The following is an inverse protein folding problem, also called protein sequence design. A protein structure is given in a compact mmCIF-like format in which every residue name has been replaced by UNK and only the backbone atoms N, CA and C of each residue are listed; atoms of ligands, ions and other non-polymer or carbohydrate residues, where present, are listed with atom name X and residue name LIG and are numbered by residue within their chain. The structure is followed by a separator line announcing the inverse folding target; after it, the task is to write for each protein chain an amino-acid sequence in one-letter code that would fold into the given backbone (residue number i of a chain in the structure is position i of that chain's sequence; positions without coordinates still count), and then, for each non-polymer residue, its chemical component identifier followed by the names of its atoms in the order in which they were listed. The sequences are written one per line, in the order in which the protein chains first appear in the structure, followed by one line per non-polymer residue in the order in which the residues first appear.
data_IF_423021123009
#
_entry.id   IF_423021123009
#
_cell.length_a   1.000
_cell.length_b   1.000
_cell.length_c   1.000
_cell.angle_alpha   90.00
_cell.angle_beta   90.00
_cell.angle_gamma   90.00
#
_symmetry.space_group_name_H-M   'P 1'
#
loop_
_entity.id
_entity.type
_entity.pdbx_description
1 polymer ?
#
# COMPACT_ATOMS: atom_id res chain seq x y z
N UNK A 1 -20.20 -49.69 12.29
CA UNK A 1 -21.68 -48.56 11.91
C UNK A 1 -20.24 -47.17 12.05
N UNK A 2 -19.40 -47.24 12.94
CA UNK A 2 -18.45 -45.94 13.27
C UNK A 2 -17.55 -46.12 12.46
N UNK A 3 -16.83 -46.81 11.51
CA UNK A 3 -15.85 -46.70 10.42
C UNK A 3 -16.40 -46.01 9.39
N UNK A 4 -17.53 -45.49 8.68
CA UNK A 4 -18.75 -44.83 7.86
C UNK A 4 -18.25 -43.63 8.30
N UNK A 5 -18.92 -43.16 9.60
CA UNK A 5 -19.15 -42.05 9.72
C UNK A 5 -18.10 -41.47 10.03
N UNK A 6 -16.81 -42.12 10.07
CA UNK A 6 -15.52 -40.82 10.59
C UNK A 6 -14.93 -40.49 8.92
N UNK A 7 -14.76 -41.50 7.35
CA UNK A 7 -14.53 -41.81 6.34
C UNK A 7 -15.56 -40.35 5.73
N UNK A 8 -16.81 -40.34 6.42
CA UNK A 8 -17.85 -39.75 5.67
C UNK A 8 -16.80 -37.65 6.09
N UNK A 9 -16.66 -37.75 7.28
CA UNK A 9 -16.21 -36.32 8.24
C UNK A 9 -15.05 -36.46 7.54
N UNK A 10 -13.86 -37.37 7.24
CA UNK A 10 -12.59 -37.03 6.90
C UNK A 10 -12.83 -36.69 5.29
N UNK A 11 -14.09 -36.77 4.68
CA UNK A 11 -14.30 -36.68 3.15
C UNK A 11 -14.47 -35.22 3.38
N UNK A 12 -15.73 -34.56 4.14
CA UNK A 12 -16.31 -33.16 4.30
C UNK A 12 -15.03 -31.91 4.67
N UNK A 13 -14.12 -33.15 5.61
CA UNK A 13 -12.97 -32.10 5.79
C UNK A 13 -11.65 -31.67 4.64
N UNK A 14 -11.79 -32.90 4.03
CA UNK A 14 -11.34 -32.75 2.23
C UNK A 14 -11.82 -31.80 1.70
N UNK A 15 -13.02 -31.46 1.35
CA UNK A 15 -13.29 -31.11 0.28
C UNK A 15 -13.52 -29.70 0.66
N UNK A 16 -13.79 -29.20 2.16
CA UNK A 16 -13.65 -28.09 2.86
C UNK A 16 -12.36 -27.37 2.53
N UNK A 17 -10.93 -27.98 3.22
CA UNK A 17 -9.74 -27.49 2.28
C UNK A 17 -9.75 -27.18 1.42
N UNK A 18 -9.85 -27.87 -0.01
CA UNK A 18 -9.71 -27.67 -1.30
C UNK A 18 -10.45 -26.49 -1.66
N UNK A 19 -11.45 -26.31 -1.01
CA UNK A 19 -12.49 -25.11 -0.95
C UNK A 19 -11.57 -23.71 -0.67
N UNK A 20 -11.07 -23.99 0.31
CA UNK A 20 -10.54 -22.51 1.31
C UNK A 20 -9.22 -22.39 0.15
N UNK A 21 -8.52 -23.24 -0.46
CA UNK A 21 -7.52 -23.26 -1.07
C UNK A 21 -7.51 -22.35 -2.17
N UNK A 22 -8.77 -22.93 -3.19
CA UNK A 22 -9.01 -22.40 -4.21
C UNK A 22 -9.59 -20.76 -3.68
N UNK A 23 -10.20 -20.39 -3.06
CA UNK A 23 -11.38 -19.11 -2.40
C UNK A 23 -9.80 -18.46 -1.96
N UNK A 24 -8.53 -18.95 -1.26
CA UNK A 24 -7.56 -18.10 -1.43
C UNK A 24 -6.83 -17.85 -2.45
N UNK A 25 -6.50 -18.60 -3.51
CA UNK A 25 -5.70 -18.20 -4.50
C UNK A 25 -6.82 -17.02 -5.60
N UNK A 26 -8.09 -17.10 -5.73
CA UNK A 26 -8.79 -16.58 -6.25
C UNK A 26 -8.48 -15.41 -5.27
N UNK A 27 -8.56 -14.96 -3.99
CA UNK A 27 -8.33 -13.68 -3.42
C UNK A 27 -6.81 -13.11 -4.13
N UNK A 28 -5.95 -13.79 -3.73
CA UNK A 28 -4.74 -13.53 -4.55
C UNK A 28 -4.41 -13.17 -6.04
N UNK A 29 -5.03 -13.41 -6.40
CA UNK A 29 -5.28 -12.84 -8.11
C UNK A 29 -6.03 -12.00 -8.12
N UNK A 30 -7.17 -11.66 -7.14
CA UNK A 30 -8.14 -10.26 -7.65
C UNK A 30 -7.47 -9.16 -6.85
N UNK A 31 -6.63 -9.45 -5.80
CA UNK A 31 -5.64 -8.46 -5.07
C UNK A 31 -4.74 -8.20 -6.40
N UNK A 32 -3.76 -9.09 -6.83
CA UNK A 32 -2.74 -8.39 -7.77
C UNK A 32 -3.37 -7.53 -8.75
N UNK A 33 -4.72 -8.17 -9.27
CA UNK A 33 -5.31 -7.20 -10.28
C UNK A 33 -5.53 -5.49 -9.53
N UNK A 34 -6.47 -5.91 -8.25
CA UNK A 34 -6.23 -4.74 -7.88
C UNK A 34 -5.23 -3.69 -7.61
N UNK A 35 -4.04 -4.29 -7.27
CA UNK A 35 -3.06 -3.23 -7.12
C UNK A 35 -2.33 -3.04 -8.48
N UNK A 36 -2.57 -3.53 -9.77
CA UNK A 36 -2.53 -3.60 -11.14
C UNK A 36 -3.37 -2.23 -11.97
N UNK A 37 -4.84 -2.16 -11.23
CA UNK A 37 -5.49 -1.09 -11.59
C UNK A 37 -5.27 0.00 -10.92
N UNK A 38 -4.89 0.04 -9.62
CA UNK A 38 -4.31 1.12 -8.82
C UNK A 38 -2.86 1.57 -9.17
N UNK A 39 -2.17 0.99 -10.42
CA UNK A 39 -1.19 1.59 -10.51
C UNK A 39 -1.14 2.41 -11.90
N UNK A 40 -2.19 1.45 -12.64
CA UNK A 40 -3.08 2.75 -13.43
C UNK A 40 -3.21 3.79 -13.91
N UNK A 41 -4.10 3.85 -12.27
CA UNK A 41 -4.71 5.29 -11.80
C UNK A 41 -4.33 5.35 -11.63
N UNK A 42 -3.01 5.58 -10.76
CA UNK A 42 -1.85 6.46 -10.40
C UNK A 42 -1.06 7.25 -11.44
N UNK A 43 -0.89 6.19 -12.48
CA UNK A 43 0.18 7.13 -13.27
C UNK A 43 -0.84 7.91 -14.15
N UNK A 44 -2.33 8.01 -14.31
CA UNK A 44 -3.01 9.10 -14.80
C UNK A 44 -3.44 10.00 -13.92
N UNK A 45 -3.10 9.23 -12.66
CA UNK A 45 -3.96 10.87 -11.54
C UNK A 45 -2.75 11.52 -11.06
N UNK A 46 -1.20 10.94 -10.52
CA UNK A 46 -0.46 11.25 -9.91
C UNK A 46 -0.18 12.94 -10.43
N UNK A 47 0.02 14.00 -9.95
CA UNK A 47 0.19 15.70 -10.60
C UNK A 47 1.66 15.49 -10.19
N UNK A 48 2.33 14.63 -8.81
CA UNK A 48 4.14 14.96 -8.65
C UNK A 48 4.51 14.38 -9.44
N UNK A 49 4.20 13.17 -10.32
CA UNK A 49 4.92 12.79 -11.66
C UNK A 49 4.77 14.14 -12.96
N UNK A 50 4.14 14.82 -13.10
CA UNK A 50 3.60 16.02 -14.19
C UNK A 50 4.27 17.14 -13.30
N UNK A 51 4.52 17.19 -12.17
CA UNK A 51 5.16 18.56 -11.73
C UNK A 51 6.84 18.47 -12.60
N UNK A 52 7.20 19.50 -12.65
CA UNK A 52 8.84 19.28 -11.93
C UNK A 52 9.30 19.81 -10.98
N UNK A 53 10.45 18.63 -10.67
CA UNK A 53 10.82 18.21 -9.88
C UNK A 53 11.41 19.33 -8.65
N UNK A 54 11.43 20.63 -9.56
CA UNK A 54 11.35 21.82 -8.32
C UNK A 54 10.24 22.61 -7.66
N UNK A 55 8.94 21.89 -8.44
CA UNK A 55 7.26 22.62 -7.91
C UNK A 55 7.38 21.45 -7.00
N UNK A 56 7.68 20.18 -7.11
CA UNK A 56 7.24 18.80 -5.89
C UNK A 56 8.18 19.32 -4.58
N UNK A 57 9.60 19.76 -4.84
CA UNK A 57 10.10 20.06 -3.85
C UNK A 57 9.84 21.46 -2.86
N UNK A 58 9.18 22.53 -3.86
CA UNK A 58 8.81 23.50 -3.37
C UNK A 58 7.53 23.25 -2.38
N UNK A 59 6.54 22.28 -3.06
CA UNK A 59 5.60 21.89 -2.02
C UNK A 59 5.90 21.67 -1.27
N UNK A 60 6.91 20.23 -1.02
CA UNK A 60 7.47 19.63 0.14
C UNK A 60 8.16 20.50 1.52
N UNK A 61 8.52 21.49 1.18
CA UNK A 61 8.84 22.38 1.83
C UNK A 61 7.85 23.15 2.49
N UNK A 62 6.88 23.83 1.87
CA UNK A 62 5.64 24.19 2.45
C UNK A 62 5.11 23.64 3.04
N UNK A 63 4.75 22.02 2.85
CA UNK A 63 3.81 21.70 3.69
C UNK A 63 4.64 21.12 4.90
N UNK A 64 6.16 20.96 5.26
CA UNK A 64 6.50 21.06 6.43
C UNK A 64 6.56 21.94 7.19
N UNK A 65 6.92 23.41 6.82
CA UNK A 65 7.15 24.52 7.39
C UNK A 65 5.56 24.50 8.71
N UNK A 66 4.39 24.41 7.68
CA UNK A 66 3.33 24.82 8.87
C UNK A 66 3.15 23.17 9.12
N UNK A 67 3.10 23.44 10.49
CA UNK A 67 2.86 22.01 12.19
C UNK A 67 1.43 22.05 11.60
N UNK A 68 0.33 21.88 11.21
CA UNK A 68 -0.78 21.13 11.66
C UNK A 68 -0.93 21.77 13.00
N UNK A 69 -2.46 22.08 13.47
CA UNK A 69 -2.46 22.05 14.56
C UNK A 69 -3.16 21.21 15.78
N UNK A 70 -2.89 19.99 15.05
CA UNK A 70 -2.81 18.82 15.82
C UNK A 70 -1.33 18.61 16.53
N UNK A 71 -1.28 18.96 17.30
CA UNK A 71 0.21 19.09 18.31
C UNK A 71 0.09 17.67 19.00
N UNK A 72 0.66 16.49 17.68
CA UNK A 72 1.15 14.91 18.83
C UNK A 72 2.13 14.42 17.96
N UNK A 73 2.84 14.58 16.95
CA UNK A 73 3.47 13.62 16.38
C UNK A 73 4.77 14.62 16.47
N UNK A 74 5.12 14.68 17.48
CA UNK A 74 6.78 14.69 18.06
C UNK A 74 7.57 13.66 18.03
N UNK A 75 7.47 12.71 17.03
CA UNK A 75 8.69 11.56 16.74
C UNK A 75 8.46 11.44 15.08
N UNK A 76 7.61 12.07 14.40
CA UNK A 76 7.70 11.55 13.38
C UNK A 76 7.99 13.11 12.18
N UNK A 77 9.09 13.36 11.93
CA UNK A 77 9.58 14.25 11.30
C UNK A 77 9.68 14.76 10.15
N UNK A 78 9.03 15.35 9.70
CA UNK A 78 7.85 15.61 8.18
C UNK A 78 8.47 15.47 7.34
N UNK A 79 9.98 14.97 6.84
CA UNK A 79 10.53 14.67 5.12
C UNK A 79 10.72 12.71 5.46
N UNK A 80 10.34 12.11 6.40
CA UNK A 80 10.33 10.72 7.01
C UNK A 80 8.45 10.14 6.49
N UNK A 81 7.82 11.08 6.80
CA UNK A 81 6.65 10.78 6.13
C UNK A 81 6.63 11.02 4.58
N UNK A 82 6.76 11.66 3.72
CA UNK A 82 7.38 12.14 2.42
C UNK A 82 7.80 10.70 1.59
N UNK A 83 8.72 10.17 2.51
CA UNK A 83 9.65 8.13 2.17
C UNK A 83 8.61 7.39 2.18
N UNK A 84 7.07 7.81 2.39
CA UNK A 84 5.84 6.23 2.90
C UNK A 84 5.21 6.12 2.06
N UNK A 85 5.10 7.49 1.28
CA UNK A 85 4.04 7.87 0.01
C UNK A 85 4.02 6.59 -0.82
N UNK A 86 5.03 7.13 -1.77
CA UNK A 86 5.38 6.26 -2.84
C UNK A 86 6.44 6.38 -3.59
N UNK A 87 7.21 5.84 -4.63
CA UNK A 87 8.94 5.39 -4.65
C UNK A 87 8.97 6.96 -5.30
N UNK A 88 8.29 7.04 -5.68
CA UNK A 88 8.57 8.60 -6.83
C UNK A 88 8.66 9.97 -5.74
N UNK A 89 7.90 10.11 -4.35
CA UNK A 89 7.68 10.95 -3.35
C UNK A 89 9.07 10.89 -2.66
N UNK A 90 9.67 9.38 -2.62
CA UNK A 90 10.80 8.78 -1.76
C UNK A 90 12.06 9.63 -2.07
N UNK A 91 12.20 9.05 -4.05
CA UNK A 91 13.30 9.77 -4.76
C UNK A 91 13.26 11.05 -4.76
N UNK A 92 12.08 11.98 -4.45
CA UNK A 92 12.26 13.28 -4.55
C UNK A 92 12.66 14.21 -3.24
N UNK A 93 12.26 13.05 -1.93
CA UNK A 93 12.54 13.80 -1.00
C UNK A 93 13.85 13.72 -0.64
N UNK A 94 14.20 12.23 -1.13
CA UNK A 94 15.92 12.38 -0.87
C UNK A 94 16.48 12.85 -2.03
N UNK A 95 16.36 13.19 -3.14
CA UNK A 95 17.35 14.52 -3.75
C UNK A 95 16.96 15.56 -3.37
N UNK A 96 16.36 15.96 -2.33
CA UNK A 96 16.11 17.64 -2.07
C UNK A 96 16.89 17.80 -0.62
N UNK A 97 17.77 17.76 -0.24
CA UNK A 97 19.06 18.10 0.73
C UNK A 97 17.96 19.14 1.80
N UNK A 98 17.15 20.27 1.05
CA UNK A 98 16.52 21.21 2.13
C UNK A 98 15.21 20.44 2.94
N UNK A 99 14.60 19.32 2.89
CA UNK A 99 13.85 18.94 3.09
C UNK A 99 14.59 18.24 4.89
N UNK A 100 16.15 17.82 5.26
CA UNK A 100 16.63 17.55 6.11
C UNK A 100 17.09 18.54 6.78
#
# INVERSE_FOLDING_TARGET
MGSSAVESALKRVQDIHVSISEHRQAIEDLEKQKYAAYGELNALRDPITRLPVELSSMIFKECIREPPVFESLRDHAAPMLLLRVCRSWTRLALSTPSLW
#
